data_IF_670015222923
#
_entry.id   IF_670015222923
#
_cell.length_a   1.000
_cell.length_b   1.000
_cell.length_c   1.000
_cell.angle_alpha   90.00
_cell.angle_beta   90.00
_cell.angle_gamma   90.00
#
_symmetry.space_group_name_H-M   'P 1'
#
loop_
_entity.id
_entity.type
_entity.pdbx_description
1 polymer ?
#
# COMPACT_ATOMS: atom_id res chain seq x y z
N UNK A 1 15.03 26.47 -2.98
CA UNK A 1 13.71 26.48 -3.29
C UNK A 1 12.67 25.24 -2.63
N UNK A 2 11.74 24.20 -3.43
CA UNK A 2 11.17 23.39 -3.00
C UNK A 2 12.14 21.90 -2.39
N UNK A 3 13.08 21.78 -2.86
CA UNK A 3 13.95 20.67 -1.94
C UNK A 3 14.56 21.11 -0.76
N UNK A 4 14.72 22.38 -0.49
CA UNK A 4 15.07 22.51 0.84
C UNK A 4 13.65 22.49 1.90
N UNK A 5 12.79 22.63 2.00
CA UNK A 5 10.99 22.52 1.79
C UNK A 5 11.36 20.99 2.12
N UNK A 6 11.07 20.36 1.52
CA UNK A 6 11.22 18.75 1.50
C UNK A 6 12.04 17.89 2.35
N UNK A 7 13.35 18.47 2.37
CA UNK A 7 14.22 17.88 3.56
C UNK A 7 13.78 18.44 4.51
N UNK A 8 13.93 19.31 4.89
CA UNK A 8 13.20 20.06 6.04
C UNK A 8 11.98 19.65 6.62
N UNK A 9 10.78 19.03 5.77
CA UNK A 9 9.52 18.11 6.23
C UNK A 9 10.19 16.52 6.95
N UNK A 10 10.46 16.30 6.10
CA UNK A 10 11.31 14.91 5.98
C UNK A 10 12.07 14.64 7.17
N UNK A 11 13.01 15.52 7.67
CA UNK A 11 13.75 15.34 8.57
C UNK A 11 12.83 15.74 10.29
N UNK A 12 12.26 16.56 10.19
CA UNK A 12 11.05 17.03 11.26
C UNK A 12 10.20 15.67 11.07
N UNK A 13 9.97 15.00 10.35
CA UNK A 13 8.65 14.20 10.69
C UNK A 13 9.30 12.70 11.46
N UNK A 14 10.85 12.83 10.67
CA UNK A 14 11.44 11.66 11.30
C UNK A 14 11.74 11.71 12.63
N UNK A 15 12.49 12.83 13.07
CA UNK A 15 12.38 13.52 14.48
C UNK A 15 11.20 13.12 15.55
N UNK A 16 10.00 13.45 14.93
CA UNK A 16 8.99 13.24 15.23
C UNK A 16 7.94 11.72 15.22
N UNK A 17 9.24 10.77 15.35
CA UNK A 17 8.35 9.29 14.83
C UNK A 17 7.70 9.13 14.09
N UNK A 18 7.16 10.40 13.14
CA UNK A 18 6.32 10.08 12.06
C UNK A 18 6.51 9.63 10.46
N UNK A 19 7.58 9.79 10.34
CA UNK A 19 8.32 9.09 9.12
C UNK A 19 8.63 7.82 9.81
N UNK A 20 9.22 6.70 9.35
CA UNK A 20 9.66 5.40 9.24
C UNK A 20 10.04 4.38 8.03
N UNK A 21 11.33 3.51 8.54
CA UNK A 21 11.49 2.72 7.34
C UNK A 21 10.80 1.32 7.75
N UNK A 22 9.83 0.51 7.30
CA UNK A 22 9.43 -1.04 7.42
C UNK A 22 9.07 -1.66 6.46
N UNK A 23 8.88 -2.59 6.83
CA UNK A 23 8.50 -4.35 5.69
C UNK A 23 6.55 -3.98 5.85
N UNK A 24 5.90 -3.76 5.23
CA UNK A 24 4.32 -3.66 5.28
C UNK A 24 4.29 -4.14 3.49
N UNK A 25 3.29 -4.68 3.63
CA UNK A 25 2.48 -4.79 2.24
C UNK A 25 1.94 -3.61 1.28
N UNK A 26 2.36 -3.56 0.26
CA UNK A 26 2.27 -2.21 -0.64
C UNK A 26 1.65 -2.92 -2.14
N UNK A 27 0.72 -1.85 -2.35
CA UNK A 27 0.56 -2.03 -4.54
C UNK A 27 2.01 -1.89 -4.78
N UNK A 28 2.52 -2.67 -5.74
CA UNK A 28 3.38 -2.78 -6.92
C UNK A 28 2.95 -2.58 -8.16
N UNK A 29 3.43 -2.31 -9.28
CA UNK A 29 3.55 -2.03 -10.25
C UNK A 29 4.61 -2.80 -11.01
N UNK A 30 4.43 -4.22 -11.60
CA UNK A 30 5.40 -4.78 -12.22
C UNK A 30 6.16 -4.10 -13.53
N UNK A 31 5.13 -3.56 -13.88
CA UNK A 31 5.64 -2.47 -15.47
C UNK A 31 6.50 -1.90 -15.19
N UNK A 32 6.80 -0.68 -14.12
CA UNK A 32 6.95 0.53 -13.51
C UNK A 32 7.98 0.26 -12.60
N UNK A 33 8.16 -0.77 -12.13
CA UNK A 33 8.88 -1.26 -11.36
C UNK A 33 8.60 -0.68 -9.80
N UNK A 34 7.78 -0.01 -9.74
CA UNK A 34 7.65 0.55 -8.37
C UNK A 34 7.01 0.30 -7.57
N UNK A 35 6.75 0.79 -6.31
CA UNK A 35 5.38 1.08 -5.09
C UNK A 35 4.24 2.36 -6.16
N UNK A 36 3.34 1.79 -5.24
CA UNK A 36 1.98 2.77 -5.74
C UNK A 36 1.31 3.07 -4.48
N UNK A 37 0.97 4.46 -4.63
CA UNK A 37 -0.14 4.74 -2.90
C UNK A 37 -1.28 3.77 -3.85
N UNK A 38 -1.98 3.51 -2.65
CA UNK A 38 -3.65 3.11 -2.54
C UNK A 38 -4.46 4.35 -3.39
N UNK A 39 -4.13 5.32 -3.23
CA UNK A 39 -4.65 6.42 -4.23
C UNK A 39 -4.09 6.47 -5.80
N UNK A 40 -3.46 5.50 -6.07
CA UNK A 40 -2.56 5.42 -7.49
C UNK A 40 -3.58 4.34 -7.91
N UNK A 41 -4.16 3.73 -7.63
CA UNK A 41 -4.77 2.22 -7.87
C UNK A 41 -6.27 2.68 -8.61
N UNK A 42 -6.24 2.40 -9.73
CA UNK A 42 -7.46 2.64 -10.22
C UNK A 42 -8.48 1.11 -10.32
N UNK A 43 -9.54 0.97 -10.07
CA UNK A 43 -10.30 0.04 -10.17
C UNK A 43 -10.95 -0.65 -10.95
N UNK A 44 -11.34 -1.45 -11.87
CA UNK A 44 -11.70 -1.94 -13.10
C UNK A 44 -12.49 -3.75 -12.95
N UNK A 45 -13.35 -3.26 -13.49
CA UNK A 45 -14.21 -4.92 -13.26
C UNK A 45 -13.94 -5.39 -14.30
N UNK A 46 -13.35 -7.00 -14.24
CA UNK A 46 -12.40 -8.08 -15.20
C UNK A 46 -13.31 -8.98 -15.47
N UNK A 47 -13.13 -9.73 -16.33
CA UNK A 47 -13.78 -11.16 -16.41
C UNK A 47 -12.50 -11.94 -15.78
N UNK A 48 -12.84 -12.89 -14.93
CA UNK A 48 -11.73 -13.97 -14.25
C UNK A 48 -12.56 -15.17 -13.83
N UNK A 49 -12.36 -16.17 -13.09
CA UNK A 49 -12.41 -17.31 -12.91
C UNK A 49 -12.01 -17.38 -11.17
N UNK A 50 -13.22 -17.84 -10.70
CA UNK A 50 -13.17 -18.59 -9.07
C UNK A 50 -12.66 -20.23 -9.49
N UNK A 51 -11.35 -20.39 -8.85
CA UNK A 51 -10.99 -21.73 -8.96
C UNK A 51 -11.31 -22.62 -7.20
N UNK A 52 -12.04 -23.48 -7.39
CA UNK A 52 -12.71 -24.30 -6.34
C UNK A 52 -11.06 -25.66 -6.39
N UNK A 53 -10.43 -25.47 -5.35
CA UNK A 53 -9.50 -26.32 -4.77
C UNK A 53 -9.59 -27.13 -3.37
N UNK A 54 -9.02 -28.38 -3.11
CA UNK A 54 -9.14 -29.02 -2.01
C UNK A 54 -7.78 -29.44 -1.63
N UNK A 55 -7.44 -29.11 -0.39
CA UNK A 55 -6.37 -29.64 0.53
C UNK A 55 -6.84 -30.55 1.26
N UNK A 56 -5.77 -31.50 0.95
CA UNK A 56 -6.02 -32.89 2.28
C UNK A 56 -5.82 -32.18 3.62
N UNK A 57 -6.80 -32.89 4.30
CA UNK A 57 -6.41 -32.79 6.06
C UNK A 57 -5.52 -34.05 6.53
N UNK A 58 -4.04 -33.76 7.15
CA UNK A 58 -3.01 -34.08 7.30
C UNK A 58 -3.61 -35.55 8.21
N UNK A 59 -3.56 -36.52 8.11
CA UNK A 59 -3.67 -38.18 8.43
C UNK A 59 -4.89 -38.61 8.33
N UNK A 60 -6.15 -37.63 7.88
CA UNK A 60 -7.18 -37.92 7.20
C UNK A 60 -7.30 -38.42 5.53
N UNK A 61 -8.58 -38.93 5.22
CA UNK A 61 -8.86 -39.03 3.82
C UNK A 61 -9.77 -38.18 3.13
N UNK A 62 -10.04 -37.34 4.38
CA UNK A 62 -10.98 -35.79 4.14
C UNK A 62 -10.16 -34.54 3.29
N UNK A 63 -11.03 -33.97 3.13
CA UNK A 63 -10.28 -32.68 2.35
C UNK A 63 -11.18 -31.41 2.91
N UNK A 64 -10.23 -30.00 2.91
CA UNK A 64 -11.27 -29.06 3.02
C UNK A 64 -10.87 -27.97 1.69
N UNK A 65 -12.13 -27.82 1.11
CA UNK A 65 -12.35 -27.35 0.02
C UNK A 65 -12.48 -25.66 0.07
N UNK A 66 -11.80 -25.06 -0.63
CA UNK A 66 -11.49 -23.76 -0.44
C UNK A 66 -11.79 -22.86 -1.96
N UNK A 67 -11.73 -21.47 -2.29
CA UNK A 67 -11.78 -20.85 -3.86
C UNK A 67 -11.01 -19.78 -3.62
N UNK A 68 -10.39 -19.69 -4.97
CA UNK A 68 -9.56 -17.90 -4.52
C UNK A 68 -9.44 -17.57 -6.43
N UNK A 69 -9.52 -16.30 -6.65
CA UNK A 69 -9.61 -15.79 -8.33
C UNK A 69 -7.89 -16.00 -8.35
N UNK A 70 -6.95 -16.16 -7.56
CA UNK A 70 -5.36 -16.05 -8.24
C UNK A 70 -4.52 -17.89 -7.52
N UNK A 71 -4.64 -18.46 -8.46
CA UNK A 71 -4.04 -19.23 -8.30
C UNK A 71 -2.27 -20.00 -7.84
N UNK A 72 -2.08 -18.73 -8.64
CA UNK A 72 -0.47 -18.64 -8.96
C UNK A 72 -0.13 -18.24 -7.60
N UNK A 73 -0.55 -17.72 -6.45
CA UNK A 73 -0.44 -17.65 -5.44
C UNK A 73 0.05 -18.40 -4.24
N UNK A 74 -0.68 -19.43 -5.18
CA UNK A 74 -0.63 -20.82 -3.88
C UNK A 74 0.38 -21.32 -3.57
N UNK A 75 1.48 -20.87 -4.43
CA UNK A 75 3.20 -21.44 -3.85
C UNK A 75 3.16 -20.91 -2.34
N UNK A 76 2.97 -19.80 -1.71
CA UNK A 76 2.95 -18.69 -1.18
C UNK A 76 1.73 -19.04 -0.15
N UNK A 77 1.14 -19.99 0.53
CA UNK A 77 -0.04 -20.03 0.87
C UNK A 77 0.98 -20.66 2.42
N UNK A 78 0.29 -20.29 3.86
CA UNK A 78 1.18 -20.63 4.62
C UNK A 78 0.14 -20.87 6.07
N UNK A 79 -1.20 -20.00 5.30
CA UNK A 79 -1.99 -21.36 6.46
C UNK A 79 -3.44 -21.25 5.57
N UNK A 80 -4.74 -22.01 5.88
CA UNK A 80 -6.02 -21.68 5.86
C UNK A 80 -7.01 -21.48 7.21
N UNK A 81 -7.47 -20.34 6.61
CA UNK A 81 -8.39 -19.82 7.41
C UNK A 81 -9.71 -19.99 7.76
N UNK A 82 -10.92 -20.01 8.73
CA UNK A 82 -11.97 -19.97 8.91
C UNK A 82 -12.43 -19.41 9.98
N UNK A 83 -13.95 -19.24 9.79
CA UNK A 83 -14.43 -18.60 11.06
C UNK A 83 -14.46 -19.46 11.83
N UNK A 84 -14.43 -18.62 13.47
CA UNK A 84 -14.08 -19.07 14.69
C UNK A 84 -15.87 -19.66 15.35
N UNK A 85 -16.67 -18.91 14.61
CA UNK A 85 -18.30 -19.38 14.69
C UNK A 85 -18.74 -19.97 13.57
N UNK A 86 -18.38 -20.62 12.64
CA UNK A 86 -18.20 -21.87 12.03
C UNK A 86 -18.26 -22.99 12.32
N UNK A 87 -19.55 -23.27 12.62
CA UNK A 87 -19.87 -24.70 12.72
C UNK A 87 -19.40 -25.84 12.26
N UNK A 88 -19.07 -25.81 11.14
CA UNK A 88 -18.67 -26.58 9.83
C UNK A 88 -17.10 -26.99 10.05
N UNK A 89 -16.27 -26.16 10.85
CA UNK A 89 -15.33 -26.12 10.48
C UNK A 89 -14.16 -25.98 11.75
N UNK A 90 -15.13 -25.95 12.94
CA UNK A 90 -14.36 -26.00 14.24
C UNK A 90 -13.75 -26.88 15.01
N UNK A 91 -13.88 -27.74 14.85
CA UNK A 91 -13.59 -29.21 14.83
C UNK A 91 -12.31 -29.59 14.11
N UNK A 92 -11.80 -28.55 13.26
CA UNK A 92 -10.64 -28.67 12.38
C UNK A 92 -9.69 -27.35 12.62
N UNK A 93 -9.90 -26.66 13.39
CA UNK A 93 -8.95 -25.21 13.84
C UNK A 93 -7.94 -25.92 14.68
N UNK A 94 -6.88 -25.72 14.19
CA UNK A 94 -5.15 -26.35 14.81
C UNK A 94 -4.93 -27.42 14.01
N UNK A 95 -5.31 -27.60 13.50
CA UNK A 95 -5.02 -29.08 11.84
C UNK A 95 -4.49 -28.85 11.21
N UNK A 96 -4.05 -29.64 10.50
CA UNK A 96 -2.79 -29.55 9.44
C UNK A 96 -3.46 -29.87 7.96
N UNK A 97 -3.56 -29.41 7.45
CA UNK A 97 -3.60 -29.45 5.97
C UNK A 97 -2.26 -29.75 4.95
N UNK A 98 -2.51 -30.40 4.06
CA UNK A 98 -1.17 -30.51 2.86
C UNK A 98 -1.53 -29.53 1.09
N UNK A 99 -0.72 -28.38 1.84
CA UNK A 99 -0.71 -27.63 0.25
C UNK A 99 -0.34 -28.40 -1.05
N UNK A 100 -1.11 -28.50 -1.67
CA UNK A 100 -1.44 -28.95 -3.39
C UNK A 100 0.23 -28.59 -4.04
N UNK A 101 0.99 -29.33 -5.01
CA UNK A 101 2.05 -29.06 -5.90
C UNK A 101 3.27 -28.90 -4.66
N UNK A 102 3.45 -27.82 -3.87
CA UNK A 102 4.25 -27.94 -3.23
C UNK A 102 4.81 -28.99 -1.68
N UNK A 103 3.82 -29.40 -1.12
CA UNK A 103 3.22 -30.55 -0.35
C UNK A 103 3.96 -30.21 0.77
N UNK A 104 3.64 -28.93 1.25
CA UNK A 104 4.11 -28.19 2.45
C UNK A 104 2.90 -28.34 3.70
N UNK A 105 3.36 -28.85 4.78
CA UNK A 105 2.35 -28.60 5.61
C UNK A 105 1.53 -27.16 6.52
N UNK A 106 0.63 -27.19 5.90
CA UNK A 106 0.10 -25.82 6.80
C UNK A 106 -1.23 -25.84 7.87
N UNK A 107 -0.77 -24.65 8.56
CA UNK A 107 -2.16 -24.58 9.91
C UNK A 107 -3.31 -24.35 9.29
N UNK A 108 -4.32 -24.88 9.88
CA UNK A 108 -6.15 -24.19 9.85
C UNK A 108 -6.22 -23.50 11.00
N UNK A 109 -6.26 -22.25 10.57
CA UNK A 109 -6.58 -20.88 11.92
C UNK A 109 -7.78 -20.45 12.02
N UNK A 110 -8.34 -20.07 13.21
CA UNK A 110 -9.16 -19.40 13.49
C UNK A 110 -9.68 -17.96 13.07
N UNK A 111 -10.42 -17.15 12.66
CA UNK A 111 -10.05 -15.85 12.24
C UNK A 111 -11.64 -14.89 11.56
N UNK A 112 -11.96 -14.12 12.18
CA UNK A 112 -12.98 -13.22 12.29
C UNK A 112 -12.99 -13.03 11.01
N UNK A 113 -11.97 -13.07 10.13
CA UNK A 113 -11.51 -11.95 8.77
C UNK A 113 -12.87 -13.05 7.57
N UNK A 114 -13.06 -14.06 8.10
CA UNK A 114 -13.37 -15.30 7.07
C UNK A 114 -14.72 -14.88 6.94
N UNK A 115 -16.08 -14.71 6.20
CA UNK A 115 -17.32 -14.74 6.04
C UNK A 115 -17.81 -16.35 4.96
N UNK A 116 -18.74 -16.41 6.45
CA UNK A 116 -19.11 -17.96 6.74
C UNK A 116 -19.84 -18.05 5.46
N UNK A 117 -20.85 -16.57 4.82
CA UNK A 117 -21.51 -17.18 3.51
C UNK A 117 -20.71 -16.83 2.23
N UNK A 118 -19.37 -16.71 2.42
CA UNK A 118 -18.77 -16.13 0.87
C UNK A 118 -17.90 -17.15 0.50
N UNK A 119 -18.36 -18.09 -0.68
CA UNK A 119 -17.57 -19.20 -1.17
C UNK A 119 -17.98 -20.71 -0.37
N UNK A 120 -16.97 -21.05 0.39
CA UNK A 120 -16.80 -22.24 0.84
C UNK A 120 -16.73 -21.67 2.78
N UNK A 121 -16.62 -20.82 2.69
CA UNK A 121 -16.54 -20.23 3.97
C UNK A 121 -14.91 -20.64 4.45
N UNK A 122 -13.97 -20.72 3.71
CA UNK A 122 -13.08 -21.58 3.64
C UNK A 122 -11.53 -20.08 2.98
N UNK A 123 -10.91 -19.53 3.80
CA UNK A 123 -9.94 -19.03 2.74
C UNK A 123 -8.33 -19.96 3.10
N UNK A 124 -7.68 -19.67 1.86
CA UNK A 124 -6.18 -19.68 1.61
C UNK A 124 -5.75 -18.59 2.27
N UNK A 125 -4.62 -18.40 2.81
CA UNK A 125 -3.62 -16.90 3.70
C UNK A 125 -2.35 -17.41 2.90
N UNK A 126 -2.15 -15.94 2.07
CA UNK A 126 -0.72 -16.03 1.44
C UNK A 126 -0.10 -14.49 1.84
N UNK A 127 -0.15 -14.50 3.06
CA UNK A 127 0.72 -12.82 3.39
C UNK A 127 1.34 -12.40 2.32
N UNK A 128 1.89 -12.69 1.39
CA UNK A 128 3.17 -11.94 0.86
C UNK A 128 2.35 -11.36 -0.34
N UNK A 129 1.00 -11.91 -0.39
CA UNK A 129 0.70 -11.48 -1.99
C UNK A 129 -0.85 -11.12 -1.64
N UNK A 130 -1.65 -10.71 -0.50
CA UNK A 130 -2.75 -10.04 -0.22
C UNK A 130 -2.87 -9.31 1.09
N UNK A 131 -3.24 -8.10 1.02
CA UNK A 131 -3.03 -6.83 2.19
C UNK A 131 -3.91 -7.79 3.47
N UNK A 132 -5.19 -8.38 2.97
CA UNK A 132 -5.77 -9.02 4.08
C UNK A 132 -5.20 -10.14 4.78
N UNK A 133 -4.90 -10.60 3.82
CA UNK A 133 -4.19 -12.29 4.32
C UNK A 133 -2.97 -12.07 4.98
N UNK A 134 -2.16 -10.65 4.77
CA UNK A 134 -1.08 -10.13 5.55
C UNK A 134 -1.82 -9.70 7.12
N UNK A 135 -3.06 -9.14 6.99
CA UNK A 135 -2.83 -8.72 8.56
C UNK A 135 -3.30 -10.27 9.26
N UNK A 136 -4.22 -10.61 8.24
CA UNK A 136 -3.94 -12.23 9.38
C UNK A 136 -2.65 -12.80 9.42
N UNK A 137 -2.00 -12.77 8.86
CA UNK A 137 -0.47 -13.52 8.76
C UNK A 137 0.11 -12.88 9.97
N UNK A 138 0.05 -11.74 10.29
CA UNK A 138 0.50 -10.44 11.53
C UNK A 138 -0.35 -11.33 13.05
N UNK A 139 -1.59 -11.62 12.91
CA UNK A 139 -2.30 -11.57 13.82
C UNK A 139 -2.03 -13.31 14.42
N UNK A 140 -1.46 -14.26 13.81
CA UNK A 140 -1.24 -15.54 13.42
C UNK A 140 0.44 -15.71 13.60
N UNK A 141 1.04 -15.27 13.26
CA UNK A 141 2.20 -15.02 13.56
C UNK A 141 3.09 -16.06 12.25
N UNK A 142 1.82 -16.27 10.91
CA UNK A 142 2.32 -17.09 9.63
C UNK A 142 3.56 -16.67 9.12
N UNK A 143 4.27 -17.63 8.48
CA UNK A 143 5.64 -16.85 7.37
C UNK A 143 5.41 -16.25 6.73
N UNK A 144 5.97 -15.07 6.03
CA UNK A 144 5.81 -14.51 4.75
C UNK A 144 6.41 -15.04 3.94
N UNK A 145 5.65 -15.85 2.87
CA UNK A 145 6.47 -16.23 1.51
C UNK A 145 6.23 -16.02 0.20
N UNK A 146 7.14 -15.23 -0.66
CA UNK A 146 6.81 -14.63 -1.37
C UNK A 146 7.39 -15.62 -2.64
N UNK A 147 6.49 -15.31 -3.54
CA UNK A 147 6.45 -16.54 -4.86
C UNK A 147 7.10 -15.52 -6.18
N UNK A 148 6.83 -14.15 -6.24
CA UNK A 148 7.51 -13.17 -7.37
C UNK A 148 8.60 -12.79 -7.00
N UNK A 149 8.79 -12.22 -7.98
CA UNK A 149 10.18 -11.05 -8.57
C UNK A 149 9.39 -9.97 -8.59
N UNK A 150 10.04 -8.63 -8.85
CA UNK A 150 9.96 -7.17 -8.88
C UNK A 150 8.82 -7.36 -10.22
N UNK A 151 8.93 -8.01 -11.22
CA UNK A 151 8.46 -8.04 -12.68
C UNK A 151 7.06 -8.89 -12.95
N UNK A 152 6.69 -9.10 -11.55
CA UNK A 152 5.92 -10.90 -11.40
C UNK A 152 6.02 -11.68 -12.22
N UNK A 153 6.96 -11.97 -12.04
CA UNK A 153 7.33 -13.82 -12.54
C UNK A 153 8.05 -14.64 -11.27
N UNK A 154 7.52 -15.72 -11.17
CA UNK A 154 7.68 -16.50 -9.99
C UNK A 154 8.83 -16.80 -10.03
N UNK A 155 9.44 -16.79 -8.91
CA UNK A 155 11.11 -17.09 -8.13
C UNK A 155 11.78 -18.21 -8.71
N UNK A 156 13.00 -18.29 -8.44
CA UNK A 156 13.94 -19.76 -8.52
C UNK A 156 13.67 -20.34 -7.75
N UNK A 157 12.89 -20.19 -6.47
CA UNK A 157 12.66 -21.19 -5.35
C UNK A 157 11.63 -22.24 -5.96
N UNK A 158 10.36 -22.16 -7.22
CA UNK A 158 10.04 -22.98 -7.68
C UNK A 158 10.29 -23.24 -8.84
N UNK A 159 11.50 -24.30 -8.94
CA UNK A 159 11.52 -24.20 -10.44
C UNK A 159 11.24 -24.84 -11.78
N UNK A 160 10.01 -25.67 -11.55
CA UNK A 160 9.12 -25.93 -12.32
C UNK A 160 8.20 -24.57 -12.94
N UNK A 161 7.98 -23.71 -12.09
CA UNK A 161 7.67 -22.52 -12.46
C UNK A 161 8.31 -21.13 -13.25
N UNK A 162 9.79 -21.27 -12.61
CA UNK A 162 10.57 -20.10 -12.72
C UNK A 162 10.92 -19.55 -13.97
N UNK A 163 10.74 -17.76 -13.71
CA UNK A 163 10.74 -17.17 -14.80
C UNK A 163 9.31 -16.74 -15.25
N UNK A 164 8.29 -17.97 -15.34
CA UNK A 164 7.31 -18.45 -16.34
C UNK A 164 6.35 -16.67 -15.89
N UNK A 165 5.58 -15.92 -16.40
CA UNK A 165 4.88 -14.72 -15.76
C UNK A 165 3.85 -14.99 -15.43
N UNK A 166 3.38 -14.31 -14.18
CA UNK A 166 2.42 -14.90 -13.24
C UNK A 166 1.29 -15.01 -14.28
N UNK A 167 0.70 -14.59 -15.22
CA UNK A 167 -0.71 -15.12 -15.86
C UNK A 167 -0.58 -16.94 -16.74
N UNK A 168 1.14 -16.63 -16.87
CA UNK A 168 1.60 -18.15 -17.72
C UNK A 168 1.58 -19.29 -16.65
N UNK A 169 1.87 -18.90 -15.03
CA UNK A 169 2.38 -19.73 -14.45
C UNK A 169 0.74 -20.01 -13.92
N UNK A 170 0.03 -19.16 -13.61
CA UNK A 170 -1.46 -19.57 -13.61
C UNK A 170 -1.74 -20.77 -14.17
N UNK A 171 -1.85 -20.72 -15.43
CA UNK A 171 -1.86 -21.65 -16.04
C UNK A 171 -1.71 -22.84 -16.00
N UNK A 172 -0.17 -23.03 -16.15
CA UNK A 172 0.51 -23.96 -15.48
C UNK A 172 0.15 -24.83 -14.10
N UNK A 173 0.05 -24.11 -13.18
CA UNK A 173 -0.38 -24.37 -11.80
C UNK A 173 -2.03 -24.79 -11.47
N UNK A 174 -2.81 -24.57 -12.41
CA UNK A 174 -3.97 -25.06 -12.75
C UNK A 174 -4.09 -26.20 -13.38
N UNK A 175 -3.67 -26.67 -14.38
CA UNK A 175 -3.20 -27.61 -14.95
C UNK A 175 -2.68 -28.77 -13.99
N UNK A 176 -1.68 -28.72 -12.94
CA UNK A 176 -1.11 -29.55 -11.83
C UNK A 176 -2.20 -29.43 -11.04
N UNK A 177 -2.61 -28.50 -10.60
CA UNK A 177 -3.83 -28.93 -9.38
C UNK A 177 -4.99 -29.73 -10.04
N UNK A 178 -5.04 -29.84 -11.30
CA UNK A 178 -6.25 -31.00 -11.96
C UNK A 178 -5.19 -32.05 -11.78
N UNK A 179 -4.28 -32.37 -12.44
CA UNK A 179 -3.25 -33.78 -12.27
C UNK A 179 -3.51 -33.99 -11.42
N UNK A 180 -3.10 -33.47 -9.98
CA UNK A 180 -3.19 -33.76 -8.90
C UNK A 180 -4.43 -34.22 -8.59
N UNK A 181 -5.80 -33.49 -8.80
CA UNK A 181 -6.89 -34.27 -8.36
C UNK A 181 -7.25 -33.30 -7.63
N UNK A 182 -6.47 -31.99 -7.07
CA UNK A 182 -6.81 -31.07 -6.26
C UNK A 182 -7.71 -29.67 -6.65
N UNK A 183 -7.70 -29.50 -7.98
CA UNK A 183 -9.21 -29.23 -8.57
C UNK A 183 -10.28 -29.38 -8.25
N UNK A 184 -11.23 -29.05 -8.10
CA UNK A 184 -12.67 -29.11 -7.70
C UNK A 184 -13.49 -28.69 -9.30
N UNK A 185 -13.12 -27.89 -8.97
CA UNK A 185 -14.42 -26.93 -10.74
C UNK A 185 -13.58 -25.21 -11.03
N UNK A 186 -13.97 -24.74 -11.46
CA UNK A 186 -14.43 -23.37 -12.21
C UNK A 186 -15.43 -22.86 -12.60
N UNK A 187 -15.29 -21.58 -12.16
CA UNK A 187 -16.71 -21.06 -12.02
C UNK A 187 -16.29 -19.72 -12.64
N UNK A 188 -17.02 -19.14 -13.77
CA UNK A 188 -16.45 -17.51 -14.02
C UNK A 188 -17.11 -16.73 -13.04
N UNK A 189 -16.00 -15.48 -12.67
CA UNK A 189 -16.27 -14.53 -11.85
C UNK A 189 -15.74 -13.44 -12.60
N UNK A 190 -16.32 -12.61 -11.73
CA UNK A 190 -15.89 -11.08 -12.37
C UNK A 190 -15.93 -10.07 -10.96
N UNK A 191 -14.85 -9.82 -10.88
CA UNK A 191 -14.14 -9.26 -9.62
C UNK A 191 -13.32 -7.74 -10.06
N UNK A 192 -13.25 -7.13 -8.56
CA UNK A 192 -12.86 -5.50 -8.68
C UNK A 192 -11.22 -5.65 -8.98
N UNK A 193 -10.44 -5.68 -10.03
CA UNK A 193 -9.15 -5.67 -9.79
C UNK A 193 -8.41 -4.35 -9.87
N UNK A 194 -7.26 -3.94 -8.84
CA UNK A 194 -6.71 -3.10 -8.99
C UNK A 194 -5.74 -2.90 -10.14
N UNK A 195 -5.51 -1.91 -10.86
CA UNK A 195 -4.52 -1.03 -11.70
C UNK A 195 -3.42 0.02 -11.53
N UNK A 196 -2.62 -0.06 -12.13
CA UNK A 196 -1.57 1.35 -11.94
C UNK A 196 -2.15 2.48 -12.93
N UNK A 197 -2.24 3.43 -12.17
CA UNK A 197 -2.75 4.55 -12.82
C UNK A 197 -1.96 4.89 -13.83
N UNK A 198 -0.74 4.60 -14.40
CA UNK A 198 0.10 5.47 -14.93
C UNK A 198 0.76 4.25 -16.33
N UNK A 199 -0.27 2.86 -16.46
CA UNK A 199 0.23 1.98 -17.29
C UNK A 199 -1.05 1.04 -17.31
N UNK A 200 -1.89 0.82 -16.30
CA UNK A 200 -3.19 0.25 -16.83
C UNK A 200 -2.96 -1.33 -16.08
N UNK A 201 -1.35 -1.25 -16.16
CA UNK A 201 -1.46 -3.26 -15.51
C UNK A 201 -1.81 -3.31 -14.42
N UNK A 202 -2.67 -4.72 -14.20
CA UNK A 202 -2.53 -4.92 -12.81
C UNK A 202 -1.46 -4.88 -11.24
N UNK A 203 -1.98 -4.26 -10.96
CA UNK A 203 -1.03 -4.23 -9.37
C UNK A 203 -0.86 -5.55 -8.88
N UNK A 204 0.52 -5.63 -8.21
CA UNK A 204 0.67 -6.74 -7.23
C UNK A 204 0.65 -6.38 -6.01
N UNK A 205 -0.20 -6.96 -4.87
CA UNK A 205 0.67 -6.20 -3.77
C UNK A 205 1.60 -7.23 -3.28
N UNK A 206 2.38 -6.79 -2.52
CA UNK A 206 3.91 -7.60 -2.18
C UNK A 206 4.56 -7.05 -0.74
N UNK A 207 4.63 -7.56 -0.13
CA UNK A 207 5.61 -7.41 1.04
C UNK A 207 6.97 -6.55 0.88
N UNK A 208 7.18 -5.35 0.89
CA UNK A 208 8.51 -4.63 1.04
C UNK A 208 8.71 -3.38 1.67
N UNK A 209 10.24 -3.58 1.99
CA UNK A 209 10.78 -2.52 2.81
C UNK A 209 10.80 -0.99 2.02
N UNK A 210 9.94 -0.18 3.21
CA UNK A 210 9.68 0.99 2.15
C UNK A 210 9.66 2.16 3.21
N UNK A 211 9.41 3.34 2.55
CA UNK A 211 9.33 4.55 3.82
C UNK A 211 7.64 5.02 3.66
N UNK A 212 7.53 5.28 5.02
CA UNK A 212 6.18 5.68 5.34
C UNK A 212 5.79 6.60 6.38
N UNK A 213 4.60 7.24 6.28
CA UNK A 213 4.11 8.34 6.84
C UNK A 213 3.03 7.90 8.31
N UNK A 214 3.46 7.85 9.14
CA UNK A 214 2.09 7.62 10.60
C UNK A 214 0.95 8.56 9.92
N UNK A 215 0.05 8.17 9.33
CA UNK A 215 -1.00 9.72 9.32
C UNK A 215 -1.89 9.43 10.77
N UNK A 216 -2.14 8.91 10.76
CA UNK A 216 -3.55 9.03 12.01
C UNK A 216 -3.28 10.55 12.87
N UNK A 217 -2.22 10.59 13.53
CA UNK A 217 -1.89 12.00 14.32
C UNK A 217 -1.94 13.11 13.35
N UNK A 218 -1.70 13.29 12.47
CA UNK A 218 -1.73 14.50 11.09
C UNK A 218 -3.31 14.45 10.62
N UNK A 219 -4.10 12.99 10.42
CA UNK A 219 -5.26 13.14 10.18
C UNK A 219 -6.36 13.82 10.77
N UNK A 220 -5.98 13.84 11.97
CA UNK A 220 -7.13 14.31 13.21
C UNK A 220 -7.00 15.82 12.68
N UNK A 221 -6.18 16.57 13.72
CA UNK A 221 -6.52 18.16 13.10
C UNK A 221 -6.99 18.16 11.94
N UNK A 222 -6.45 18.03 10.96
CA UNK A 222 -7.46 18.31 9.74
C UNK A 222 -8.30 18.17 9.51
N UNK A 223 -9.36 16.90 10.30
CA UNK A 223 -10.74 16.48 10.50
C UNK A 223 -11.00 18.28 11.02
N UNK A 224 -10.82 18.62 12.34
CA UNK A 224 -11.04 19.01 13.50
C UNK A 224 -11.04 20.45 12.71
N UNK A 225 -10.49 21.01 11.66
CA UNK A 225 -10.40 22.52 10.81
C UNK A 225 -11.49 22.43 10.05
N UNK A 226 -11.76 21.21 9.54
CA UNK A 226 -12.84 21.61 8.80
C UNK A 226 -14.34 21.55 9.48
N UNK A 227 -14.44 20.82 10.62
CA UNK A 227 -15.31 20.73 11.28
C UNK A 227 -15.85 21.15 12.05
N UNK A 228 -14.67 22.45 12.47
CA UNK A 228 -14.60 23.77 13.10
C UNK A 228 -14.98 24.99 12.37
N UNK A 229 -14.93 24.57 11.16
CA UNK A 229 -15.08 26.07 10.17
C UNK A 229 -13.92 26.84 9.60
N UNK A 230 -12.72 26.48 10.00
CA UNK A 230 -11.29 27.28 9.73
C UNK A 230 -11.50 26.76 8.42
N UNK A 231 -11.74 26.21 7.53
CA UNK A 231 -11.35 25.84 6.18
C UNK A 231 -13.11 25.35 5.57
N UNK A 232 -13.73 25.54 4.35
CA UNK A 232 -15.18 25.16 3.80
C UNK A 232 -14.59 24.73 2.64
N UNK A 233 -15.14 23.93 2.33
CA UNK A 233 -15.25 23.26 0.85
C UNK A 233 -16.55 24.14 0.21
N UNK A 234 -16.48 24.52 -1.16
CA UNK A 234 -17.69 25.02 -1.94
C UNK A 234 -17.53 24.18 -3.53
N UNK A 235 -18.51 23.57 -3.68
CA UNK A 235 -19.87 23.65 -2.20
C UNK A 235 -19.42 22.54 -1.72
N UNK A 236 -20.25 22.57 -0.59
CA UNK A 236 -19.90 22.11 0.66
C UNK A 236 -19.99 20.32 0.70
N UNK A 237 -20.84 20.22 -0.26
CA UNK A 237 -20.89 18.32 -0.57
C UNK A 237 -19.82 17.48 -0.70
N UNK A 238 -18.63 18.36 -1.09
CA UNK A 238 -17.02 17.88 -1.17
C UNK A 238 -16.49 17.47 -0.03
N UNK A 239 -16.87 17.90 1.28
CA UNK A 239 -16.40 17.76 2.40
C UNK A 239 -16.63 16.34 3.12
N UNK A 240 -17.81 15.62 2.77
CA UNK A 240 -17.94 14.06 2.81
C UNK A 240 -16.66 13.18 1.44
N UNK A 241 -16.06 13.42 0.96
CA UNK A 241 -15.11 13.24 0.09
C UNK A 241 -13.79 13.23 1.21
N UNK A 242 -13.43 14.41 1.40
CA UNK A 242 -12.71 14.87 2.23
C UNK A 242 -12.60 13.79 3.73
N UNK A 243 -13.50 13.85 4.85
CA UNK A 243 -14.12 13.24 5.74
C UNK A 243 -13.45 11.41 5.12
N UNK A 244 -13.98 10.90 4.05
CA UNK A 244 -14.23 9.51 4.30
C UNK A 244 -12.38 9.18 3.95
N UNK A 245 -11.84 9.85 3.03
CA UNK A 245 -10.59 9.65 2.96
C UNK A 245 -9.52 9.38 4.44
N UNK A 246 -9.84 10.77 5.26
CA UNK A 246 -9.30 10.86 6.31
C UNK A 246 -9.52 10.06 7.34
N UNK A 247 -10.42 9.82 7.18
CA UNK A 247 -11.41 8.83 8.63
C UNK A 247 -11.08 7.41 8.16
N UNK A 248 -10.49 7.33 7.25
CA UNK A 248 -10.27 5.45 7.08
C UNK A 248 -8.85 5.72 6.64
N UNK A 249 -8.13 6.62 6.77
CA UNK A 249 -6.67 6.73 6.00
C UNK A 249 -5.71 5.73 6.77
N UNK A 250 -4.67 5.33 5.92
CA UNK A 250 -3.85 4.43 6.17
C UNK A 250 -2.29 4.90 6.22
N UNK A 251 -1.81 4.35 7.06
CA UNK A 251 0.11 5.30 6.75
C UNK A 251 0.47 5.31 5.32
N UNK A 252 0.91 6.43 4.71
CA UNK A 252 0.82 6.51 3.31
C UNK A 252 2.42 6.33 2.87
N UNK A 253 2.54 5.02 2.15
CA UNK A 253 4.14 4.65 1.34
C UNK A 253 4.47 5.80 0.60
N UNK A 254 5.50 6.64 1.04
CA UNK A 254 6.16 7.90 0.15
C UNK A 254 7.51 7.35 -0.43
N UNK A 255 8.08 6.42 -0.35
CA UNK A 255 9.32 5.98 -1.28
C UNK A 255 8.79 5.26 -2.77
N UNK A 256 9.80 5.76 -3.61
CA UNK A 256 9.54 5.74 -5.18
C UNK A 256 10.41 4.94 -5.84
N UNK A 257 10.73 3.80 -6.64
CA UNK A 257 11.80 3.46 -7.12
C UNK A 257 11.88 4.09 -8.34
N UNK A 258 11.97 5.60 -8.48
CA UNK A 258 12.11 6.35 -9.47
C UNK A 258 13.38 7.02 -9.92
N UNK A 259 13.42 7.28 -11.34
CA UNK A 259 14.87 7.95 -11.48
C UNK A 259 14.96 9.51 -11.06
N UNK A 260 13.92 9.89 -11.59
CA UNK A 260 13.55 11.40 -11.19
C UNK A 260 12.61 11.72 -9.88
N UNK A 261 12.92 12.13 -9.35
CA UNK A 261 12.00 12.78 -8.01
C UNK A 261 13.14 13.56 -7.04
N UNK A 262 12.13 14.12 -5.78
CA UNK A 262 13.23 14.27 -4.51
C UNK A 262 14.18 12.81 -3.85
N UNK A 263 15.22 12.97 -3.85
CA UNK A 263 15.57 11.96 -3.27
C UNK A 263 15.80 11.70 -2.28
N UNK A 264 15.70 10.86 -1.15
CA UNK A 264 15.20 10.50 -0.20
C UNK A 264 16.20 10.89 1.10
N UNK A 265 16.13 11.92 1.88
CA UNK A 265 17.48 12.03 2.88
C UNK A 265 17.29 11.54 4.05
N UNK A 266 17.98 10.07 3.47
CA UNK A 266 18.71 8.94 4.08
C UNK A 266 19.74 8.25 3.97
N UNK A 267 20.85 8.39 4.48
CA UNK A 267 22.10 8.06 4.45
C UNK A 267 22.41 6.45 5.07
N UNK A 268 22.83 5.63 4.59
CA UNK A 268 23.23 4.25 5.19
C UNK A 268 25.14 3.96 4.78
N UNK A 269 25.23 3.44 6.56
CA UNK A 269 26.72 2.92 6.74
C UNK A 269 27.20 1.38 6.01
N UNK A 270 27.49 1.60 4.86
CA UNK A 270 27.74 -0.03 4.46
C UNK A 270 29.09 -0.57 5.19
N UNK A 271 29.50 -0.18 5.85
CA UNK A 271 30.45 -0.83 7.04
C UNK A 271 30.22 -1.55 8.10
N UNK A 272 29.13 -0.54 8.86
CA UNK A 272 28.28 -0.80 10.14
C UNK A 272 26.63 -0.98 9.92
N UNK A 273 26.15 -0.85 9.39
CA UNK A 273 25.02 -0.61 8.78
C UNK A 273 24.27 0.84 9.79
N UNK A 274 24.73 1.63 10.22
CA UNK A 274 23.95 2.47 10.34
C UNK A 274 23.61 3.54 9.81
N UNK A 275 22.23 4.05 10.15
CA UNK A 275 21.64 4.95 9.35
C UNK A 275 21.55 5.98 10.02
N UNK A 276 21.87 7.25 9.05
CA UNK A 276 21.58 8.86 9.63
C UNK A 276 20.72 9.61 8.47
N UNK A 277 19.32 10.36 8.78
CA UNK A 277 18.83 11.06 8.05
C UNK A 277 19.19 12.32 8.50
N UNK A 278 19.33 13.15 7.64
CA UNK A 278 20.05 14.90 7.35
C UNK A 278 19.65 15.59 6.26
N UNK A 279 19.64 17.17 6.67
CA UNK A 279 19.37 18.15 5.26
C UNK A 279 20.55 18.33 4.70
N UNK A 280 21.54 17.35 5.14
CA UNK A 280 22.81 17.75 4.14
C UNK A 280 22.85 16.64 2.73
N UNK A 281 23.46 17.12 2.09
CA UNK A 281 23.90 16.64 0.79
C UNK A 281 24.77 15.24 0.55
N UNK A 282 25.27 14.99 1.70
CA UNK A 282 26.60 14.07 2.20
C UNK A 282 26.10 13.63 3.37
N UNK A 283 26.61 12.49 3.86
CA UNK A 283 26.49 11.75 5.49
C UNK A 283 27.88 11.51 5.53
N UNK A 284 28.65 11.56 6.71
CA UNK A 284 29.76 10.64 7.38
C UNK A 284 28.85 9.68 8.58
N UNK A 285 29.60 8.98 8.76
CA UNK A 285 28.74 7.78 9.25
C UNK A 285 29.37 8.45 11.12
N UNK A 286 28.43 8.55 12.36
CA UNK A 286 29.17 8.79 13.21
C UNK A 286 29.67 8.07 13.97
N UNK A 287 29.82 6.72 13.60
CA UNK A 287 29.91 5.33 14.54
C UNK A 287 31.62 5.23 14.31
N UNK A 288 31.66 4.85 12.45
CA UNK A 288 32.85 4.54 12.03
C UNK A 288 33.56 5.42 11.10
N UNK A 289 33.30 6.85 11.01
CA UNK A 289 33.35 8.07 10.46
C UNK A 289 34.06 7.64 8.65
N UNK A 290 33.08 6.88 8.23
CA UNK A 290 33.19 6.40 6.88
C UNK A 290 31.83 7.22 5.79
N UNK A 291 32.22 7.65 4.77
CA UNK A 291 31.64 8.16 3.92
C UNK A 291 30.01 7.49 3.43
N UNK A 292 28.96 7.61 3.41
CA UNK A 292 27.23 6.88 3.19
C UNK A 292 27.11 7.22 2.57
N UNK A 293 26.07 6.06 1.90
CA UNK A 293 25.32 5.88 0.78
C UNK A 293 23.93 6.51 0.94
N UNK A 294 23.64 7.50 0.43
CA UNK A 294 22.24 8.02 0.41
C UNK A 294 20.93 6.78 -0.55
N UNK A 295 20.18 6.75 -0.11
CA UNK A 295 18.93 5.86 -0.28
C UNK A 295 18.79 5.79 -1.88
N UNK A 296 18.58 5.26 -2.88
CA UNK A 296 18.46 5.30 -3.96
C UNK A 296 16.97 6.01 -4.68
N UNK A 297 15.96 5.12 -3.81
CA UNK A 297 14.67 5.87 -3.85
C UNK A 297 14.18 7.24 -3.91
N UNK A 298 13.13 7.37 -4.45
CA UNK A 298 12.94 9.16 -4.15
C UNK A 298 11.42 9.24 -3.45
N UNK A 299 11.26 10.43 -3.17
CA UNK A 299 9.92 10.35 -2.54
C UNK A 299 8.55 10.79 -3.93
N UNK A 300 7.49 10.14 -3.17
CA UNK A 300 6.06 10.78 -3.52
C UNK A 300 5.68 12.11 -4.35
N UNK A 301 5.78 11.80 -5.58
CA UNK A 301 5.15 13.79 -5.91
C UNK A 301 4.31 14.70 -5.11
N UNK A 302 3.18 13.84 -4.94
CA UNK A 302 2.52 14.21 -3.30
C UNK A 302 3.26 14.88 -2.38
N UNK A 303 4.38 14.17 -1.84
CA UNK A 303 4.89 14.81 -1.12
C UNK A 303 5.46 15.82 -0.73
N UNK A 304 6.04 16.54 -1.96
CA UNK A 304 6.28 17.61 -2.48
C UNK A 304 5.49 18.84 -2.18
N UNK A 305 4.19 18.29 -3.22
CA UNK A 305 3.03 18.60 -3.62
C UNK A 305 2.54 19.49 -2.64
N UNK A 306 2.27 18.71 -1.20
CA UNK A 306 1.71 19.17 -0.55
C UNK A 306 2.18 19.87 0.51
N UNK A 307 3.35 20.48 0.31
CA UNK A 307 4.12 22.18 0.84
C UNK A 307 3.82 23.39 0.01
N UNK A 308 2.93 23.19 -1.22
CA UNK A 308 3.21 24.01 -1.90
C UNK A 308 2.75 25.01 -1.41
N UNK A 309 1.70 25.38 -0.45
CA UNK A 309 1.26 26.80 -0.15
C UNK A 309 2.05 27.69 0.37
N UNK A 310 3.04 26.81 0.83
CA UNK A 310 4.11 27.65 2.02
C UNK A 310 5.82 27.87 1.67
N UNK A 311 5.77 26.36 0.38
CA UNK A 311 7.22 26.59 0.19
C UNK A 311 7.69 27.36 -0.93
N UNK A 312 6.08 27.88 -1.87
CA UNK A 312 6.52 28.66 -3.17
C UNK A 312 6.71 29.85 -2.43
N UNK A 313 6.74 30.54 -1.32
CA UNK A 313 6.85 31.43 -0.67
C UNK A 313 7.85 31.88 0.22
N UNK A 314 8.75 30.79 0.04
CA UNK A 314 10.43 30.60 1.18
C UNK A 314 10.50 29.94 1.87
N UNK A 315 9.30 29.28 2.62
CA UNK A 315 9.65 28.21 3.42
C UNK A 315 10.54 27.41 3.74
N UNK A 316 11.69 26.94 4.56
CA UNK A 316 11.38 27.16 6.13
C UNK A 316 12.34 28.70 6.23
N UNK A 317 12.66 29.70 5.52
CA UNK A 317 12.66 30.76 5.90
C UNK A 317 11.58 31.47 5.91
N UNK A 318 11.73 32.48 7.00
CA UNK A 318 11.09 33.37 7.29
C UNK A 318 10.85 34.59 6.36
N UNK A 319 10.17 34.64 5.15
CA UNK A 319 10.51 36.11 4.49
C UNK A 319 9.10 36.67 4.40
N UNK A 320 9.14 37.71 4.01
CA UNK A 320 7.89 38.69 3.98
C UNK A 320 6.85 38.24 2.78
N UNK A 321 6.99 37.52 1.82
CA UNK A 321 5.82 36.82 1.31
C UNK A 321 5.02 36.05 2.08
N UNK A 322 5.49 34.99 2.59
CA UNK A 322 5.59 33.88 3.58
C UNK A 322 4.43 34.28 4.52
N UNK A 323 4.65 35.46 5.19
CA UNK A 323 4.33 35.70 6.19
C UNK A 323 2.87 37.06 5.76
N UNK A 324 2.62 37.54 4.54
CA UNK A 324 1.83 38.28 3.65
C UNK A 324 0.98 37.24 3.23
N UNK A 325 0.82 36.15 2.47
CA UNK A 325 0.33 35.67 1.82
C UNK A 325 -0.07 34.17 2.45
N UNK A 326 0.32 33.91 3.42
CA UNK A 326 -0.06 32.43 3.93
C UNK A 326 -0.65 33.08 5.32
N UNK A 327 -1.97 32.20 5.37
CA UNK A 327 -2.61 31.27 4.82
C UNK A 327 -3.23 32.13 3.72
N UNK A 328 -3.80 31.38 2.07
CA UNK A 328 -4.22 31.95 1.52
C UNK A 328 -5.93 32.20 1.69
N UNK A 329 -6.75 33.15 1.04
CA UNK A 329 -8.03 33.20 1.55
C UNK A 329 -8.93 31.65 0.39
N UNK A 330 -8.51 31.71 -0.52
CA UNK A 330 -9.02 30.78 -1.42
C UNK A 330 -8.29 29.68 -1.96
N UNK A 331 -8.15 28.62 -2.25
CA UNK A 331 -7.85 27.52 -3.54
C UNK A 331 -8.71 26.98 -4.11
N UNK A 332 -8.38 26.87 -5.89
CA UNK A 332 -9.17 26.28 -6.59
C UNK A 332 -8.74 25.13 -7.09
N UNK A 333 -9.11 24.03 -7.39
CA UNK A 333 -8.76 22.80 -8.30
C UNK A 333 -10.06 21.92 -8.47
N UNK A 334 -9.25 20.72 -8.84
CA UNK A 334 -10.62 19.82 -9.29
C UNK A 334 -10.81 19.10 -7.81
N UNK A 335 -12.31 18.67 -8.16
CA UNK A 335 -12.35 17.55 -7.01
C UNK A 335 -11.99 15.92 -7.24
N UNK A 336 -11.27 15.56 -8.23
CA UNK A 336 -10.54 14.68 -8.14
C UNK A 336 -9.35 14.48 -7.69
N UNK A 337 -8.86 15.72 -7.49
CA UNK A 337 -7.46 15.62 -6.57
C UNK A 337 -7.54 15.96 -4.93
N UNK A 338 -9.17 15.97 -4.29
CA UNK A 338 -9.08 16.63 -3.06
C UNK A 338 -8.36 15.69 -2.31
N UNK A 339 -8.42 14.29 -2.45
CA UNK A 339 -7.36 13.34 -1.54
C UNK A 339 -5.78 13.56 -1.69
N UNK A 340 -5.99 13.57 -3.30
CA UNK A 340 -4.37 13.53 -3.26
C UNK A 340 -3.84 14.98 -3.23
N UNK A 341 -4.13 16.10 -3.26
CA UNK A 341 -3.54 17.39 -3.07
C UNK A 341 -3.77 17.77 -1.70
N UNK A 342 -5.34 18.41 -1.87
CA UNK A 342 -5.92 18.95 -0.57
C UNK A 342 -6.08 18.48 0.74
N UNK A 343 -5.97 17.24 0.66
CA UNK A 343 -5.91 16.94 2.23
C UNK A 343 -4.36 16.89 2.64
N UNK A 344 -3.27 16.59 1.64
CA UNK A 344 -2.09 16.54 1.74
C UNK A 344 -1.82 17.87 2.22
N UNK A 345 -2.15 19.25 1.54
CA UNK A 345 -2.10 20.68 1.58
C UNK A 345 -2.46 20.99 3.29
N UNK A 346 -3.72 20.49 3.81
CA UNK A 346 -4.68 20.36 4.91
C UNK A 346 -3.27 20.24 6.17
N UNK A 347 -2.65 18.82 5.78
CA UNK A 347 -2.12 18.48 7.05
C UNK A 347 -0.81 18.38 7.52
N UNK A 348 -0.34 18.93 6.10
CA UNK A 348 1.18 19.49 5.87
C UNK A 348 1.39 20.71 6.55
N UNK A 349 0.08 21.75 5.85
CA UNK A 349 -0.31 23.32 6.71
C UNK A 349 -0.36 23.41 8.02
N UNK A 350 -1.06 22.86 8.67
CA UNK A 350 -1.33 22.21 10.34
C UNK A 350 0.29 21.87 10.56
N UNK A 351 0.64 21.14 10.49
CA UNK A 351 2.15 20.35 11.19
C UNK A 351 2.84 21.20 11.10
N UNK A 352 3.34 21.97 9.96
CA UNK A 352 3.96 23.03 9.95
C UNK A 352 4.50 24.04 10.35
N UNK A 353 3.47 24.35 10.00
CA UNK A 353 2.94 26.16 9.71
C UNK A 353 2.02 26.27 10.66
N UNK A 354 1.14 25.66 11.58
CA UNK A 354 0.75 25.54 12.79
C UNK A 354 -1.08 26.29 12.76
N UNK A 355 -0.92 26.34 11.24
CA UNK A 355 -2.60 26.92 10.84
C UNK A 355 -2.62 26.16 9.22
N UNK A 356 -4.44 26.22 9.00
CA UNK A 356 -4.83 26.16 7.95
C UNK A 356 -4.34 26.36 6.73
N UNK A 357 -3.92 26.00 5.02
CA UNK A 357 -3.24 26.46 4.27
C UNK A 357 -3.93 27.69 3.33
N UNK A 358 -5.65 27.15 3.70
CA UNK A 358 -6.62 28.00 2.87
C UNK A 358 -7.40 27.67 3.61
N UNK A 359 -8.36 29.26 3.34
CA UNK A 359 -9.72 29.37 4.41
C UNK A 359 -11.07 28.97 3.35
N UNK A 360 -10.66 28.86 2.30
CA UNK A 360 -11.71 28.24 1.12
C UNK A 360 -10.68 27.41 -0.11
N UNK A 361 -11.52 26.12 0.03
CA UNK A 361 -11.32 25.10 -1.26
C UNK A 361 -13.04 25.50 -2.26
N UNK A 362 -12.51 26.02 -3.72
CA UNK A 362 -13.66 25.72 -4.31
C UNK A 362 -13.00 24.69 -5.25
N UNK A 363 -14.06 23.78 -5.99
CA UNK A 363 -13.82 22.61 -7.15
C UNK A 363 -14.19 23.17 -8.35
N UNK A 364 -13.53 23.04 -10.00
CA UNK A 364 -14.05 23.25 -11.00
C UNK A 364 -14.00 21.54 -11.54
N UNK A 365 -14.65 21.31 -12.48
CA UNK A 365 -14.40 20.23 -13.48
C UNK A 365 -13.51 20.74 -14.42
N UNK A 366 -12.70 19.60 -14.55
CA UNK A 366 -11.34 19.35 -15.48
C UNK A 366 -11.68 20.33 -16.85
N UNK A 367 -13.00 19.76 -17.23
CA UNK A 367 -13.76 20.18 -18.62
C UNK A 367 -14.63 21.66 -18.82
N UNK A 368 -14.62 22.08 -17.04
CA UNK A 368 -15.19 23.99 -17.31
C UNK A 368 -14.40 24.79 -17.94
N UNK A 369 -13.23 24.30 -17.90
CA UNK A 369 -12.41 25.66 -18.49
C UNK A 369 -11.96 25.49 -19.96
N UNK A 370 -12.20 24.57 -20.55
CA UNK A 370 -12.29 24.23 -22.03
C UNK A 370 -13.33 24.96 -23.06
N UNK A 371 -14.32 25.53 -22.23
CA UNK A 371 -15.92 25.82 -23.08
C UNK A 371 -15.74 27.18 -22.98
N UNK A 372 -14.99 28.29 -22.11
CA UNK A 372 -15.06 29.75 -22.01
C UNK A 372 -14.11 30.57 -23.05
#
# INVERSE_FOLDING_TARGET
>A
GCSKAVKEVFVRLYEKGLIYRGERIINWCPHCLTSISDAEVEYEDQAGHFWHLRYKIKDSDEYLELATTRPETLLGDTAVAVNPEDERYKDLVGKTVILPIVHREIPIVADDYVEMDFGTGVVKITPAHDPNDFEVGLRHNLPVINVMTDDAKITDDYPKYAGMDRYEARKAIVADLEAEGALVKIEDYSHNVGTCYRCGTTVEPRVSKQWFVKMESLAKPAIDAVKNGETKFVPERFDKIYFHWLENIKDWCISRQLWWGHQIPAFYCDVCGEMVVTKENKAVCPKCGKEMRQDPDTLDTWFSSALWPFSTLGWPDKTDDLKYFYPTNTLVTGYDIIFFWVVRMMFSGIEHMGEVPSVSYTHLRAHETSQD
#
